data_IF_985447795362
#
_entry.id   IF_985447795362
#
_cell.length_a   1.000
_cell.length_b   1.000
_cell.length_c   1.000
_cell.angle_alpha   90.00
_cell.angle_beta   90.00
_cell.angle_gamma   90.00
#
_symmetry.space_group_name_H-M   'P 1'
#
loop_
_entity.id
_entity.type
_entity.pdbx_description
1 polymer ?
#
# COMPACT_ATOMS: atom_id res chain seq x y z
N UNK A 1 26.29 -9.89 77.31
CA UNK A 1 24.75 -10.00 76.51
C UNK A 1 25.41 -11.01 75.70
N UNK A 2 23.84 -11.95 75.66
CA UNK A 2 23.53 -13.13 75.01
C UNK A 2 24.18 -12.94 73.15
N UNK A 3 24.69 -14.11 72.93
CA UNK A 3 25.04 -13.98 71.40
C UNK A 3 23.80 -13.86 70.56
N UNK A 4 22.70 -14.37 70.66
CA UNK A 4 21.29 -13.97 70.44
C UNK A 4 20.50 -12.85 70.21
N UNK A 5 20.56 -11.84 71.41
CA UNK A 5 20.82 -10.26 71.55
C UNK A 5 21.73 -9.54 70.49
N UNK A 6 23.40 -10.07 70.02
CA UNK A 6 23.90 -9.43 69.09
C UNK A 6 23.33 -10.17 67.87
N UNK A 7 23.07 -10.66 67.63
CA UNK A 7 22.55 -11.71 66.09
C UNK A 7 21.32 -10.22 65.97
N UNK A 8 20.41 -10.12 66.88
CA UNK A 8 19.16 -9.52 66.58
C UNK A 8 19.56 -8.00 66.36
N UNK A 9 20.43 -7.51 66.97
CA UNK A 9 20.67 -6.17 66.66
C UNK A 9 21.24 -5.99 65.69
N UNK A 10 22.48 -6.91 65.31
CA UNK A 10 22.55 -7.06 63.79
C UNK A 10 22.14 -7.59 62.68
N UNK A 11 20.83 -8.59 62.93
CA UNK A 11 19.83 -8.44 61.61
C UNK A 11 19.16 -7.13 62.03
N UNK A 12 18.49 -6.25 62.87
CA UNK A 12 18.40 -5.06 62.97
C UNK A 12 19.02 -3.96 62.38
N UNK A 13 20.00 -3.37 62.51
CA UNK A 13 20.78 -2.82 61.85
C UNK A 13 20.67 -3.12 60.20
N UNK A 14 20.88 -4.24 59.83
CA UNK A 14 21.06 -4.60 58.19
C UNK A 14 19.33 -4.20 57.38
N UNK A 15 18.54 -4.64 58.53
CA UNK A 15 17.11 -4.05 57.73
C UNK A 15 17.21 -2.62 57.79
N UNK A 16 17.55 -1.94 58.77
CA UNK A 16 18.34 0.02 58.43
C UNK A 16 18.19 0.07 57.78
N UNK A 17 19.76 -0.48 57.09
CA UNK A 17 20.44 -0.43 56.18
C UNK A 17 19.86 -0.28 55.06
N UNK A 18 19.26 -1.43 54.45
CA UNK A 18 18.78 -1.94 53.42
C UNK A 18 17.18 -1.00 52.96
N UNK A 19 16.50 -0.44 53.79
CA UNK A 19 15.52 0.61 54.41
C UNK A 19 16.32 1.83 53.80
N UNK A 20 17.73 2.52 54.54
CA UNK A 20 17.83 3.50 53.92
C UNK A 20 18.49 3.18 52.19
N UNK A 21 18.84 2.14 51.96
CA UNK A 21 19.03 2.47 50.71
C UNK A 21 18.18 2.38 49.60
N UNK A 22 17.16 2.01 50.02
CA UNK A 22 16.20 1.49 49.58
C UNK A 22 14.81 2.98 49.46
N UNK A 23 15.51 3.68 50.28
CA UNK A 23 14.90 5.39 50.79
C UNK A 23 15.68 6.42 49.64
N UNK A 24 17.04 5.88 49.87
CA UNK A 24 17.90 6.82 48.87
C UNK A 24 18.20 6.22 46.98
N UNK A 25 17.85 4.95 47.32
CA UNK A 25 17.83 4.74 45.90
C UNK A 25 16.80 5.51 44.98
N UNK A 26 15.42 5.34 45.77
CA UNK A 26 14.54 5.95 45.10
C UNK A 26 14.50 7.26 44.94
N UNK A 27 15.20 7.90 45.56
CA UNK A 27 15.51 9.40 44.99
C UNK A 27 15.92 9.46 43.67
N UNK A 28 16.83 8.25 43.14
CA UNK A 28 17.38 8.83 41.52
C UNK A 28 16.14 8.70 40.66
N UNK A 29 14.96 8.54 40.94
CA UNK A 29 14.10 8.61 39.70
C UNK A 29 13.89 9.77 38.93
N UNK A 30 12.96 9.67 38.20
CA UNK A 30 12.53 10.92 37.44
C UNK A 30 12.13 12.34 38.02
N UNK A 31 12.03 12.52 39.33
CA UNK A 31 12.32 13.63 39.63
C UNK A 31 13.66 14.93 39.52
N UNK A 32 14.87 13.84 39.52
CA UNK A 32 15.47 15.01 38.52
C UNK A 32 15.73 15.88 37.59
N UNK A 33 14.12 15.15 36.50
CA UNK A 33 14.34 15.93 35.44
C UNK A 33 13.79 16.94 35.72
N UNK A 34 14.49 18.27 36.04
CA UNK A 34 14.01 19.24 36.14
C UNK A 34 13.82 20.01 34.82
N UNK A 35 12.32 20.16 34.62
CA UNK A 35 11.80 20.83 33.46
C UNK A 35 12.81 22.25 33.42
N UNK A 36 13.87 22.39 32.44
CA UNK A 36 14.95 23.28 32.66
C UNK A 36 13.56 24.45 31.22
N UNK A 37 13.42 25.51 31.94
CA UNK A 37 12.40 26.42 31.52
C UNK A 37 13.19 26.61 30.49
N UNK A 38 12.68 26.67 29.17
CA UNK A 38 13.31 26.53 27.92
C UNK A 38 13.35 28.23 27.67
N UNK A 39 13.68 29.11 27.14
CA UNK A 39 13.35 30.26 26.37
C UNK A 39 13.00 30.21 25.31
N UNK A 40 11.99 31.39 25.36
CA UNK A 40 10.82 31.90 24.43
C UNK A 40 11.71 31.52 22.55
N UNK A 41 11.29 30.60 21.97
CA UNK A 41 12.50 29.99 20.68
C UNK A 41 13.41 28.94 20.50
N UNK A 42 13.83 29.19 21.78
CA UNK A 42 14.95 27.95 22.02
C UNK A 42 14.67 26.42 20.93
N UNK A 43 13.46 25.86 20.75
CA UNK A 43 13.44 25.04 20.21
C UNK A 43 12.21 25.70 19.05
N UNK A 44 12.16 26.59 18.76
CA UNK A 44 10.56 27.48 17.54
C UNK A 44 9.64 27.91 18.47
N UNK A 45 8.55 28.84 17.88
CA UNK A 45 7.40 29.50 18.67
C UNK A 45 6.70 28.68 17.80
N UNK A 46 5.73 28.59 18.27
CA UNK A 46 4.11 27.95 18.03
C UNK A 46 2.64 29.08 18.55
N UNK A 47 1.99 29.58 17.89
CA UNK A 47 0.99 30.17 17.73
C UNK A 47 -0.09 30.15 16.76
N UNK A 48 -1.51 30.30 17.60
CA UNK A 48 -2.54 30.41 16.25
C UNK A 48 -2.09 31.63 15.25
N UNK A 49 -2.62 30.91 13.86
CA UNK A 49 -2.44 31.65 12.76
C UNK A 49 -3.78 32.74 13.17
N UNK A 50 -3.64 34.22 12.61
CA UNK A 50 -4.55 35.32 12.57
C UNK A 50 -5.58 35.27 11.42
N UNK A 51 -6.77 35.48 11.39
CA UNK A 51 -7.55 35.64 10.28
C UNK A 51 -7.29 36.09 9.13
N UNK A 52 -5.98 36.79 9.22
CA UNK A 52 -5.51 37.32 7.43
C UNK A 52 -4.51 36.52 6.91
N UNK A 53 -3.32 35.88 7.90
CA UNK A 53 -2.61 34.88 7.86
C UNK A 53 -3.39 33.60 6.94
N UNK A 54 -4.81 33.17 8.12
CA UNK A 54 -5.30 31.80 7.40
C UNK A 54 -6.39 32.36 5.78
N UNK A 55 -7.15 33.74 5.72
CA UNK A 55 -7.36 34.00 4.18
C UNK A 55 -6.39 34.22 3.31
N UNK A 56 -5.05 34.23 3.96
CA UNK A 56 -3.84 34.40 2.56
C UNK A 56 -3.18 32.86 3.02
N UNK A 57 -3.49 31.87 3.49
CA UNK A 57 -3.23 31.06 2.90
C UNK A 57 -3.85 29.47 2.29
N UNK A 58 -5.34 29.89 2.93
CA UNK A 58 -5.95 28.78 2.00
C UNK A 58 -7.39 29.63 1.39
N UNK A 59 -7.76 29.11 0.13
CA UNK A 59 -8.81 29.23 -0.36
C UNK A 59 -9.57 29.16 0.68
N UNK A 60 -10.94 30.47 0.43
CA UNK A 60 -12.44 30.29 1.08
C UNK A 60 -13.92 30.24 -0.41
N UNK A 61 -14.14 29.10 -0.24
CA UNK A 61 -15.08 28.73 -0.63
C UNK A 61 -16.10 27.91 -0.69
N UNK A 62 -17.40 28.57 -0.94
CA UNK A 62 -18.70 28.61 -0.78
C UNK A 62 -18.85 27.24 -0.73
N UNK A 63 -19.09 26.51 0.19
CA UNK A 63 -19.62 25.12 0.95
C UNK A 63 -21.22 25.08 0.79
N UNK A 64 -21.37 24.48 -0.62
CA UNK A 64 -22.86 24.65 -1.60
C UNK A 64 -23.46 23.01 -1.80
N UNK A 65 -23.31 22.06 -0.68
CA UNK A 65 -23.18 20.51 -1.59
C UNK A 65 -24.85 19.98 -2.28
N UNK A 66 -25.66 20.81 -2.04
CA UNK A 66 -27.09 20.43 -2.95
C UNK A 66 -27.10 21.33 -3.90
N UNK A 67 -26.96 22.72 -4.29
CA UNK A 67 -25.76 23.43 -5.65
C UNK A 67 -25.07 22.83 -6.31
N UNK A 68 -23.71 21.70 -5.89
CA UNK A 68 -22.80 21.21 -6.43
C UNK A 68 -23.62 19.91 -7.08
N UNK A 69 -24.38 19.02 -6.56
CA UNK A 69 -24.80 18.01 -6.59
C UNK A 69 -26.03 18.26 -7.90
N UNK A 70 -26.62 19.10 -8.13
CA UNK A 70 -27.35 19.59 -9.29
C UNK A 70 -26.29 20.38 -10.29
N UNK A 71 -25.12 20.41 -10.45
CA UNK A 71 -23.71 20.95 -11.65
C UNK A 71 -24.01 22.34 -11.20
N UNK A 72 -24.47 22.92 -10.36
CA UNK A 72 -24.26 24.64 -10.13
C UNK A 72 -23.04 25.05 -9.14
N UNK A 73 -22.51 26.14 -9.35
CA UNK A 73 -21.39 26.75 -8.82
C UNK A 73 -20.57 25.73 -8.29
N UNK A 74 -20.04 24.79 -8.85
CA UNK A 74 -18.78 23.80 -9.34
C UNK A 74 -17.48 24.66 -8.23
N UNK A 75 -16.69 24.15 -7.81
CA UNK A 75 -15.34 24.84 -7.14
C UNK A 75 -14.80 24.21 -8.32
N UNK A 76 -13.87 25.44 -8.45
CA UNK A 76 -12.29 24.97 -10.09
C UNK A 76 -11.52 24.96 -9.46
N UNK A 77 -11.03 25.51 -8.01
CA UNK A 77 -9.49 24.77 -7.14
C UNK A 77 -9.85 23.27 -7.26
N UNK A 78 -9.10 22.25 -6.93
CA UNK A 78 -8.96 20.87 -6.43
C UNK A 78 -7.65 20.96 -4.91
N UNK A 79 -8.41 20.22 -4.34
CA UNK A 79 -7.68 20.31 -2.68
C UNK A 79 -8.12 19.87 -1.30
N UNK A 80 -7.50 20.10 -0.65
CA UNK A 80 -8.24 19.42 0.79
C UNK A 80 -8.85 20.45 1.63
N UNK A 81 -10.21 20.14 2.32
CA UNK A 81 -11.06 20.95 2.99
C UNK A 81 -10.18 20.51 4.26
N UNK A 82 -9.69 21.71 4.93
CA UNK A 82 -8.85 21.36 6.20
C UNK A 82 -10.27 22.40 7.56
N UNK A 83 -11.02 23.14 7.11
CA UNK A 83 -12.16 23.31 8.45
C UNK A 83 -13.09 24.36 7.26
N UNK A 84 -13.43 24.96 8.11
CA UNK A 84 -14.63 26.33 7.45
C UNK A 84 -14.98 27.68 8.46
N UNK A 85 -15.50 28.34 7.98
CA UNK A 85 -15.48 29.98 8.22
C UNK A 85 -17.02 29.89 7.98
N UNK A 86 -17.95 31.32 8.84
CA UNK A 86 -19.27 31.60 8.32
C UNK A 86 -19.70 31.12 9.54
N UNK A 87 -20.96 31.05 9.39
CA UNK A 87 -22.57 31.17 10.10
C UNK A 87 -23.82 30.81 9.68
N UNK A 88 -24.08 29.39 9.75
CA UNK A 88 -25.31 29.37 9.24
C UNK A 88 -25.59 28.86 8.18
N UNK A 89 -26.07 29.53 7.28
CA UNK A 89 -26.34 29.17 6.16
C UNK A 89 -25.12 29.88 4.40
N UNK A 90 -24.14 30.32 5.11
CA UNK A 90 -23.13 31.14 4.91
C UNK A 90 -21.74 30.59 5.16
N UNK A 91 -21.37 28.78 4.74
CA UNK A 91 -20.43 28.50 5.41
C UNK A 91 -20.09 28.34 4.10
N UNK A 92 -18.02 28.71 4.60
CA UNK A 92 -17.62 29.04 3.49
C UNK A 92 -15.99 27.58 3.64
N UNK A 93 -15.46 26.87 3.12
CA UNK A 93 -14.29 26.04 3.35
C UNK A 93 -13.25 26.60 2.86
N UNK A 94 -12.02 26.20 3.79
CA UNK A 94 -10.67 26.53 3.92
C UNK A 94 -10.43 25.72 3.38
N UNK A 95 -9.71 25.68 1.99
CA UNK A 95 -8.88 24.44 1.05
C UNK A 95 -7.53 24.83 1.01
N UNK A 96 -7.05 23.69 1.23
CA UNK A 96 -5.66 24.22 0.96
C UNK A 96 -5.32 23.62 -0.57
N UNK A 97 -5.17 24.40 -1.34
CA UNK A 97 -4.75 24.02 -3.04
C UNK A 97 -3.50 22.91 -3.27
N UNK A 98 -2.63 23.07 -2.26
CA UNK A 98 -0.95 22.66 -1.81
C UNK A 98 -1.02 21.54 -2.09
N UNK A 99 0.33 20.83 -2.59
CA UNK A 99 0.30 19.16 -2.40
C UNK A 99 0.98 18.76 -0.91
N UNK A 100 -0.03 18.40 -0.05
CA UNK A 100 0.03 18.07 1.30
C UNK A 100 -0.33 16.78 1.31
N UNK A 101 0.43 16.23 2.75
CA UNK A 101 -0.38 15.33 3.77
C UNK A 101 -0.77 15.68 5.07
N UNK A 102 -1.76 15.10 5.33
CA UNK A 102 -2.44 15.56 6.14
C UNK A 102 -2.60 14.36 7.32
N UNK A 103 -2.52 14.29 8.78
CA UNK A 103 -2.60 13.82 9.53
C UNK A 103 -4.26 14.25 10.53
N UNK A 104 -5.01 13.40 10.22
CA UNK A 104 -5.82 14.06 12.02
C UNK A 104 -5.55 13.20 12.45
N UNK A 105 -5.79 13.43 14.04
CA UNK A 105 -5.83 12.81 15.41
C UNK A 105 -7.00 13.24 15.89
N UNK A 106 -7.79 11.60 16.47
CA UNK A 106 -8.85 12.63 17.37
C UNK A 106 -9.17 11.11 17.51
N UNK A 107 -10.26 11.13 19.37
CA UNK A 107 -10.29 9.74 19.80
C UNK A 107 -11.67 9.54 19.04
N UNK A 108 -11.99 8.14 19.34
CA UNK A 108 -12.99 7.83 18.99
C UNK A 108 -14.13 8.67 19.26
N UNK A 109 -15.22 8.46 18.40
CA UNK A 109 -16.74 9.35 18.69
C UNK A 109 -16.50 10.73 18.32
N UNK A 110 -16.00 11.38 18.13
CA UNK A 110 -15.58 13.16 18.28
C UNK A 110 -15.86 13.74 16.83
N UNK A 111 -16.23 12.73 15.54
CA UNK A 111 -16.88 12.56 14.76
C UNK A 111 -15.92 13.28 13.33
N UNK A 112 -14.63 12.76 13.25
CA UNK A 112 -13.95 12.96 12.16
C UNK A 112 -13.86 12.56 10.89
N UNK A 113 -15.00 11.49 10.88
CA UNK A 113 -15.51 10.50 9.37
C UNK A 113 -16.54 12.24 8.86
N UNK A 114 -17.39 12.46 10.14
CA UNK A 114 -19.02 13.32 9.80
C UNK A 114 -17.79 14.92 9.41
N UNK A 115 -17.14 15.15 10.05
CA UNK A 115 -16.58 16.63 10.38
C UNK A 115 -15.08 16.75 9.25
N UNK A 116 -14.97 15.94 8.92
CA UNK A 116 -14.02 16.04 7.76
C UNK A 116 -13.60 14.80 6.74
N UNK A 117 -13.74 13.79 6.76
CA UNK A 117 -14.33 12.57 5.89
C UNK A 117 -15.13 13.07 5.04
N UNK A 118 -15.89 13.04 5.01
CA UNK A 118 -17.36 13.42 4.26
C UNK A 118 -17.50 14.77 3.43
N UNK A 119 -17.36 16.17 4.23
CA UNK A 119 -17.07 17.14 3.52
C UNK A 119 -15.81 17.16 2.28
N UNK A 120 -14.88 16.49 2.63
CA UNK A 120 -13.59 16.23 1.81
C UNK A 120 -14.02 15.19 0.59
N UNK A 121 -14.48 13.70 0.65
CA UNK A 121 -15.33 12.98 -0.39
C UNK A 121 -16.36 14.02 -1.13
N UNK A 122 -17.32 15.01 -0.64
CA UNK A 122 -18.10 15.89 -1.24
C UNK A 122 -17.42 16.83 -1.97
N UNK A 123 -16.21 17.42 -1.50
CA UNK A 123 -15.25 18.38 -1.83
C UNK A 123 -14.44 17.78 -3.28
N UNK A 124 -13.95 16.64 -2.92
CA UNK A 124 -13.08 16.08 -3.92
C UNK A 124 -14.31 15.73 -5.37
N UNK A 125 -15.71 15.13 -4.80
CA UNK A 125 -16.28 14.82 -6.25
C UNK A 125 -16.75 16.09 -6.87
N UNK A 126 -17.32 17.03 -6.42
CA UNK A 126 -17.49 18.72 -6.74
C UNK A 126 -16.67 19.15 -7.63
N UNK A 127 -15.08 19.09 -7.21
CA UNK A 127 -14.21 19.85 -7.60
C UNK A 127 -13.52 19.08 -8.76
N UNK A 128 -14.19 17.60 -9.07
CA UNK A 128 -13.42 16.87 -9.99
C UNK A 128 -11.76 16.09 -9.58
N UNK A 129 -11.66 15.73 -8.63
CA UNK A 129 -10.53 14.51 -8.00
C UNK A 129 -10.96 13.25 -8.20
N UNK A 130 -9.99 12.95 -8.66
CA UNK A 130 -9.80 11.27 -8.48
C UNK A 130 -9.14 11.16 -6.82
N UNK A 131 -9.88 10.10 -6.71
CA UNK A 131 -9.56 9.53 -5.06
C UNK A 131 -9.54 7.82 -4.80
N UNK A 132 -8.71 7.64 -4.15
CA UNK A 132 -8.95 6.35 -3.37
C UNK A 132 -9.18 6.37 -1.61
N UNK A 133 -10.19 5.57 -1.07
CA UNK A 133 -10.40 5.67 0.42
C UNK A 133 -10.52 4.06 0.77
N UNK A 134 -9.49 4.38 1.30
CA UNK A 134 -10.05 3.01 2.46
C UNK A 134 -11.04 3.21 3.34
N UNK A 135 -11.88 2.13 3.17
CA UNK A 135 -12.67 2.19 4.15
C UNK A 135 -12.81 0.65 4.46
N UNK A 136 -12.76 0.86 6.20
CA UNK A 136 -12.12 -0.77 7.44
C UNK A 136 -14.01 -0.66 7.56
N UNK A 137 -14.96 -0.20 7.44
CA UNK A 137 -16.31 -0.22 7.88
C UNK A 137 -17.16 -0.97 6.94
N UNK A 138 -16.55 -0.56 5.61
CA UNK A 138 -17.84 -0.26 4.37
C UNK A 138 -19.19 0.70 4.70
N UNK A 139 -18.46 1.93 5.42
CA UNK A 139 -19.54 2.45 5.28
C UNK A 139 -19.77 4.02 4.15
N UNK A 140 -18.15 4.05 3.87
CA UNK A 140 -17.90 5.41 2.85
C UNK A 140 -18.45 4.42 1.45
N UNK A 141 -17.87 3.42 0.99
CA UNK A 141 -18.96 3.16 0.16
C UNK A 141 -20.27 2.86 0.16
N UNK A 142 -20.75 2.42 0.99
CA UNK A 142 -22.53 2.54 1.05
C UNK A 142 -23.18 4.24 1.10
N UNK A 143 -22.33 4.95 1.96
CA UNK A 143 -22.79 6.04 1.91
C UNK A 143 -22.98 7.00 0.75
N UNK A 144 -21.59 6.76 0.27
CA UNK A 144 -20.88 7.94 -0.26
C UNK A 144 -20.90 7.26 -2.24
N UNK A 145 -20.58 5.86 -2.34
CA UNK A 145 -20.89 5.34 -3.81
C UNK A 145 -21.51 6.24 -4.57
N UNK A 146 -22.77 6.09 -4.10
CA UNK A 146 -24.09 6.30 -5.03
C UNK A 146 -24.04 7.88 -5.20
N UNK A 147 -23.74 8.75 -4.36
CA UNK A 147 -23.70 10.34 -4.22
C UNK A 147 -22.62 10.29 -5.37
N UNK A 148 -21.17 10.06 -4.94
CA UNK A 148 -19.97 10.13 -6.43
C UNK A 148 -20.48 9.13 -7.98
N UNK A 149 -21.13 8.64 -8.32
CA UNK A 149 -21.58 8.51 -9.04
C UNK A 149 -22.72 9.34 -9.53
N UNK A 150 -24.47 8.81 -8.79
CA UNK A 150 -25.22 9.38 -9.19
C UNK A 150 -25.39 11.10 -9.75
N UNK A 151 -24.46 11.83 -9.08
CA UNK A 151 -24.59 13.20 -8.56
C UNK A 151 -23.10 14.03 -9.25
N UNK A 152 -22.03 13.19 -9.69
CA UNK A 152 -20.70 13.83 -10.04
C UNK A 152 -20.44 13.19 -10.89
N UNK A 153 -21.21 11.72 -11.48
CA UNK A 153 -20.65 11.31 -12.44
C UNK A 153 -19.65 10.19 -12.44
N UNK A 154 -19.52 10.12 -11.03
CA UNK A 154 -18.09 9.09 -10.87
C UNK A 154 -18.07 7.62 -11.65
N UNK A 155 -16.92 7.25 -12.06
CA UNK A 155 -16.84 5.85 -12.09
C UNK A 155 -16.55 5.45 -10.47
N UNK A 156 -16.99 4.26 -9.84
CA UNK A 156 -16.90 3.90 -8.37
C UNK A 156 -16.63 2.49 -8.56
N UNK A 157 -15.30 1.94 -8.37
CA UNK A 157 -14.93 1.14 -7.82
C UNK A 157 -14.85 0.10 -6.53
N UNK A 158 -15.17 -0.80 -6.15
CA UNK A 158 -15.25 -1.07 -4.92
C UNK A 158 -14.37 -2.54 -4.46
N UNK A 159 -13.30 -2.59 -3.96
CA UNK A 159 -13.13 -3.70 -3.84
C UNK A 159 -12.89 -4.17 -2.09
N UNK A 160 -13.67 -4.82 -2.33
CA UNK A 160 -14.10 -5.37 -1.07
C UNK A 160 -13.26 -7.08 -0.33
N UNK A 161 -12.69 -7.06 0.40
CA UNK A 161 -12.24 -8.19 0.67
C UNK A 161 -12.83 -8.42 2.00
N UNK A 162 -13.62 -8.21 2.39
CA UNK A 162 -14.49 -9.05 3.56
C UNK A 162 -15.53 -9.49 2.91
N UNK A 163 -15.98 -9.41 1.62
CA UNK A 163 -17.16 -10.13 0.88
C UNK A 163 -16.65 -10.38 -0.58
N UNK A 164 -15.49 -10.94 -0.21
CA UNK A 164 -15.24 -11.30 -2.47
C UNK A 164 -16.32 -11.20 -2.98
N UNK A 165 -17.07 -12.14 -2.97
CA UNK A 165 -18.41 -12.47 -4.52
C UNK A 165 -19.30 -11.44 -4.39
N UNK A 166 -18.97 -9.79 -3.99
CA UNK A 166 -19.71 -8.56 -4.03
C UNK A 166 -18.71 -7.60 -4.54
N UNK A 167 -17.29 -7.61 -4.65
CA UNK A 167 -16.74 -6.64 -4.55
C UNK A 167 -16.25 -6.88 -6.14
N UNK A 168 -16.12 -5.87 -7.05
CA UNK A 168 -15.25 -5.43 -8.27
C UNK A 168 -13.86 -6.28 -8.27
N UNK A 169 -13.71 -7.08 -9.93
CA UNK A 169 -12.48 -7.16 -10.05
C UNK A 169 -11.21 -6.60 -9.84
N UNK A 170 -9.97 -6.91 -9.41
CA UNK A 170 -8.77 -6.11 -9.38
C UNK A 170 -7.93 -7.48 -9.94
N UNK A 171 -7.54 -7.83 -10.84
CA UNK A 171 -6.77 -8.53 -11.28
C UNK A 171 -5.07 -7.41 -11.33
N UNK A 172 -4.43 -7.94 -10.70
CA UNK A 172 -3.36 -7.26 -10.62
C UNK A 172 -2.20 -7.38 -11.73
N UNK A 173 -2.75 -7.83 -13.22
CA UNK A 173 -1.74 -8.42 -14.38
C UNK A 173 -2.44 -7.35 -15.23
N UNK A 174 -3.51 -6.59 -15.10
CA UNK A 174 -4.23 -5.59 -15.85
C UNK A 174 -3.54 -4.83 -16.50
N UNK A 175 -2.92 -4.05 -16.01
CA UNK A 175 -1.97 -2.99 -17.09
C UNK A 175 -0.70 -3.59 -18.04
N UNK A 176 -0.17 -5.00 -17.66
CA UNK A 176 0.73 -5.64 -18.21
C UNK A 176 0.01 -6.54 -19.28
N UNK A 177 -1.05 -6.99 -19.17
CA UNK A 177 -1.70 -7.59 -19.93
C UNK A 177 -2.13 -6.95 -21.64
N UNK A 178 -2.63 -5.63 -21.27
CA UNK A 178 -2.73 -4.51 -21.68
C UNK A 178 -2.30 -4.25 -22.28
N UNK A 179 -0.94 -4.13 -22.23
CA UNK A 179 0.44 -3.39 -22.97
C UNK A 179 1.23 -4.51 -23.45
N UNK A 180 0.97 -5.79 -22.75
CA UNK A 180 1.33 -6.60 -24.10
C UNK A 180 0.50 -7.55 -25.21
N UNK A 181 -0.98 -6.85 -25.25
CA UNK A 181 -1.86 -7.35 -26.16
C UNK A 181 -1.20 -6.27 -27.45
N UNK A 182 -1.18 -5.01 -26.76
CA UNK A 182 -0.87 -3.85 -27.73
C UNK A 182 0.61 -4.01 -28.63
N UNK A 183 1.46 -4.67 -27.79
CA UNK A 183 2.77 -5.33 -28.48
C UNK A 183 2.26 -6.53 -29.37
N UNK A 184 1.69 -7.46 -29.02
CA UNK A 184 1.11 -8.60 -29.78
C UNK A 184 0.31 -7.87 -31.15
N UNK A 185 0.06 -7.30 -30.95
CA UNK A 185 -1.01 -6.17 -32.17
C UNK A 185 0.17 -5.48 -33.07
N UNK A 186 0.93 -4.68 -32.28
CA UNK A 186 2.16 -3.88 -32.88
C UNK A 186 3.33 -4.12 -32.38
N UNK A 187 4.00 -5.42 -33.36
CA UNK A 187 5.10 -5.69 -32.53
C UNK A 187 6.40 -5.03 -32.38
N UNK A 188 6.25 -3.59 -33.18
CA UNK A 188 7.08 -2.61 -33.17
C UNK A 188 7.20 -1.17 -32.30
N UNK A 189 5.86 -1.85 -31.32
CA UNK A 189 5.61 -0.88 -30.48
C UNK A 189 6.57 -0.77 -28.77
N UNK A 190 7.55 -0.27 -29.10
CA UNK A 190 8.70 -0.42 -28.01
C UNK A 190 8.06 0.23 -26.40
N UNK A 191 7.51 1.42 -26.88
CA UNK A 191 6.91 2.01 -25.74
C UNK A 191 5.48 1.45 -24.74
N UNK A 192 4.93 0.24 -25.33
CA UNK A 192 4.05 -0.24 -25.01
C UNK A 192 5.07 -1.33 -24.48
N UNK A 193 5.72 -2.49 -25.10
CA UNK A 193 6.94 -3.28 -24.30
C UNK A 193 7.48 -2.88 -22.87
N UNK A 194 7.91 -1.60 -23.15
CA UNK A 194 8.65 -0.70 -21.97
C UNK A 194 7.36 -0.98 -20.88
N UNK A 195 6.98 -0.11 -21.10
CA UNK A 195 5.47 -0.32 -19.56
C UNK A 195 5.27 -1.32 -19.86
N UNK A 196 5.03 -2.64 -20.13
CA UNK A 196 4.70 -4.06 -19.58
C UNK A 196 5.65 -4.52 -18.85
N UNK A 197 7.08 -4.19 -19.23
CA UNK A 197 8.39 -4.54 -18.17
C UNK A 197 8.27 -3.88 -16.87
N UNK A 198 7.97 -2.57 -16.99
CA UNK A 198 8.03 -1.38 -15.77
C UNK A 198 6.86 -2.05 -15.24
N UNK A 199 5.67 -2.00 -15.11
CA UNK A 199 4.62 -2.69 -14.68
C UNK A 199 4.96 -4.52 -13.99
N UNK A 200 5.35 -5.25 -14.23
CA UNK A 200 5.73 -6.55 -14.52
C UNK A 200 6.45 -6.18 -13.06
N UNK A 201 7.61 -5.63 -13.14
CA UNK A 201 8.68 -5.17 -12.28
C UNK A 201 8.28 -4.57 -11.16
N UNK A 202 7.20 -3.82 -11.29
CA UNK A 202 7.07 -2.64 -10.02
C UNK A 202 5.59 -4.11 -8.85
N UNK A 203 5.14 -5.02 -9.86
CA UNK A 203 4.59 -6.00 -9.33
C UNK A 203 5.61 -7.34 -8.45
N UNK A 204 6.42 -7.54 -9.28
CA UNK A 204 6.87 -8.28 -8.90
C UNK A 204 8.29 -7.49 -7.75
N UNK A 205 8.61 -6.61 -7.78
CA UNK A 205 9.07 -6.20 -6.59
C UNK A 205 7.94 -5.57 -5.34
N UNK A 206 7.01 -5.50 -5.78
CA UNK A 206 5.58 -5.12 -4.40
C UNK A 206 5.61 -6.27 -4.15
N UNK A 207 5.46 -7.52 -4.63
CA UNK A 207 4.92 -8.90 -4.10
C UNK A 207 6.49 -9.67 -3.07
N UNK A 208 7.40 -9.21 -4.02
CA UNK A 208 8.91 -9.99 -3.13
C UNK A 208 9.12 -9.50 -1.70
N UNK A 209 8.89 -8.11 -1.78
CA UNK A 209 9.46 -7.04 -0.66
C UNK A 209 7.77 -6.78 0.36
N UNK A 210 7.17 -7.76 0.51
CA UNK A 210 5.73 -7.35 1.34
C UNK A 210 6.25 -6.54 2.54
N UNK A 211 6.99 -7.35 3.38
CA UNK A 211 7.27 -6.58 4.74
C UNK A 211 8.24 -5.41 4.43
N UNK A 212 8.03 -4.13 3.30
CA UNK A 212 8.91 -3.01 3.56
C UNK A 212 9.95 -3.32 2.77
N UNK A 213 11.14 -2.54 3.12
CA UNK A 213 12.65 -2.30 1.98
C UNK A 213 13.18 -3.19 2.90
N UNK A 214 13.12 -4.36 3.02
CA UNK A 214 14.20 -4.85 4.30
C UNK A 214 15.23 -5.59 3.64
N UNK A 215 16.20 -4.87 4.76
CA UNK A 215 17.73 -4.97 4.92
C UNK A 215 17.90 -7.04 4.79
N UNK A 216 17.19 -7.70 4.13
CA UNK A 216 17.04 -9.21 4.10
C UNK A 216 18.76 -9.73 4.68
N UNK A 217 19.76 -8.77 4.62
CA UNK A 217 21.05 -9.28 5.30
C UNK A 217 21.98 -10.01 4.35
N UNK A 218 22.34 -11.15 4.72
CA UNK A 218 22.84 -12.58 3.81
C UNK A 218 21.80 -13.20 2.63
N UNK A 219 20.74 -13.18 3.19
CA UNK A 219 19.64 -13.56 2.26
C UNK A 219 19.66 -12.96 0.83
N UNK A 220 19.97 -11.69 0.72
CA UNK A 220 19.31 -10.76 0.21
C UNK A 220 19.72 -11.08 -1.51
N UNK A 221 20.50 -11.89 -1.57
CA UNK A 221 20.08 -12.52 -3.15
C UNK A 221 19.50 -12.84 -3.40
N UNK A 222 18.88 -14.10 -2.94
CA UNK A 222 17.48 -14.65 -3.09
C UNK A 222 16.42 -14.28 -3.12
N UNK A 223 16.21 -12.81 -2.58
CA UNK A 223 15.13 -11.89 -2.99
C UNK A 223 15.27 -10.91 -4.36
N UNK A 224 16.35 -10.34 -4.43
CA UNK A 224 16.95 -9.75 -5.47
C UNK A 224 16.82 -11.11 -7.22
N UNK A 225 16.99 -12.31 -6.96
CA UNK A 225 16.70 -13.42 -7.70
C UNK A 225 15.03 -13.46 -7.95
N UNK A 226 14.32 -13.69 -6.95
CA UNK A 226 13.36 -13.80 -6.70
C UNK A 226 12.41 -12.72 -7.27
N UNK A 227 12.60 -11.50 -7.19
CA UNK A 227 12.44 -10.53 -7.97
C UNK A 227 12.29 -10.65 -9.16
N UNK A 228 13.61 -10.48 -10.21
CA UNK A 228 13.92 -11.19 -11.68
C UNK A 228 13.02 -12.48 -12.00
N UNK A 229 13.47 -13.41 -11.13
CA UNK A 229 11.91 -14.77 -11.94
C UNK A 229 10.90 -14.34 -11.87
N UNK A 230 9.95 -13.78 -10.96
CA UNK A 230 9.03 -13.25 -11.08
C UNK A 230 8.17 -12.30 -12.01
N UNK A 231 9.42 -11.50 -12.25
CA UNK A 231 9.27 -10.71 -13.30
C UNK A 231 8.95 -11.68 -14.69
N UNK A 232 10.50 -12.34 -14.66
CA UNK A 232 10.41 -12.70 -16.37
C UNK A 232 9.23 -13.97 -16.04
N UNK A 233 8.96 -14.55 -15.35
CA UNK A 233 7.12 -15.46 -15.65
C UNK A 233 6.16 -14.50 -15.71
N UNK A 234 5.68 -13.30 -14.99
CA UNK A 234 4.86 -12.68 -15.85
C UNK A 234 4.45 -12.33 -17.19
N UNK A 235 6.12 -11.72 -17.88
CA UNK A 235 5.88 -10.49 -19.04
C UNK A 235 5.93 -12.62 -19.60
N UNK A 236 6.46 -13.50 -19.26
CA UNK A 236 6.05 -15.01 -20.24
C UNK A 236 4.53 -15.04 -20.58
N UNK A 237 3.68 -15.16 -19.31
CA UNK A 237 2.64 -15.29 -19.22
C UNK A 237 1.71 -14.19 -19.67
N UNK A 238 1.79 -13.43 -19.84
CA UNK A 238 1.35 -12.26 -20.22
C UNK A 238 1.76 -12.16 -21.50
N UNK A 239 2.83 -12.59 -22.56
CA UNK A 239 3.13 -12.37 -23.64
C UNK A 239 2.95 -13.86 -24.86
N UNK A 240 2.97 -15.05 -23.86
CA UNK A 240 3.06 -16.36 -24.52
C UNK A 240 1.52 -16.77 -24.31
N UNK A 241 0.88 -16.13 -23.42
CA UNK A 241 -0.67 -16.62 -23.33
C UNK A 241 -2.09 -15.57 -23.56
N UNK A 242 -2.29 -15.73 -25.04
CA UNK A 242 -3.08 -14.66 -25.82
C UNK A 242 -4.65 -14.63 -25.03
N UNK A 243 -4.82 -13.40 -25.16
CA UNK A 243 -6.10 -13.02 -24.59
C UNK A 243 -7.55 -14.57 -24.96
N UNK A 244 -8.34 -15.09 -24.05
CA UNK A 244 -9.24 -15.85 -24.60
C UNK A 244 -10.22 -14.88 -24.94
N UNK A 245 -10.90 -15.40 -25.96
CA UNK A 245 -11.91 -14.51 -26.73
C UNK A 245 -13.36 -13.93 -26.19
N UNK A 246 -13.63 -15.25 -25.14
CA UNK A 246 -15.19 -15.17 -24.51
C UNK A 246 -14.26 -14.54 -22.87
N UNK A 247 -13.60 -14.92 -22.22
CA UNK A 247 -12.95 -14.81 -21.02
C UNK A 247 -11.18 -13.82 -20.97
N UNK A 248 -10.60 -13.05 -21.38
CA UNK A 248 -9.82 -12.57 -21.60
C UNK A 248 -8.58 -12.36 -20.19
N UNK A 249 -9.17 -12.37 -19.28
CA UNK A 249 -9.05 -12.11 -17.88
C UNK A 249 -8.50 -13.66 -17.46
N UNK A 250 -9.30 -14.90 -17.47
CA UNK A 250 -9.47 -16.28 -16.53
C UNK A 250 -7.77 -16.89 -16.77
N UNK A 251 -7.45 -16.56 -17.84
CA UNK A 251 -6.15 -17.08 -18.06
C UNK A 251 -5.31 -16.17 -17.13
N UNK A 252 -4.92 -15.02 -17.15
CA UNK A 252 -3.84 -14.40 -17.09
C UNK A 252 -3.85 -13.24 -15.67
N UNK A 253 -4.05 -14.10 -14.70
CA UNK A 253 -3.83 -13.45 -13.57
C UNK A 253 -2.87 -14.08 -12.38
N UNK A 254 -3.25 -13.29 -11.41
CA UNK A 254 -1.54 -13.48 -10.04
C UNK A 254 -2.05 -15.29 -9.95
N UNK A 255 -2.95 -16.44 -9.88
CA UNK A 255 -2.89 -17.57 -9.75
C UNK A 255 -2.42 -18.35 -10.93
N UNK A 256 -2.28 -17.79 -11.81
CA UNK A 256 -2.00 -18.79 -12.87
C UNK A 256 -0.62 -18.39 -13.05
N UNK A 257 0.13 -17.18 -12.58
CA UNK A 257 1.65 -16.93 -12.46
C UNK A 257 2.05 -17.73 -11.63
N UNK A 258 1.57 -18.31 -9.97
CA UNK A 258 1.91 -19.13 -9.20
C UNK A 258 1.60 -20.43 -9.47
N UNK A 259 1.16 -20.63 -10.59
CA UNK A 259 0.93 -22.22 -11.16
C UNK A 259 1.83 -22.15 -11.92
N UNK A 260 2.45 -21.76 -13.15
CA UNK A 260 3.21 -21.37 -14.01
C UNK A 260 4.22 -21.64 -13.04
N UNK A 261 4.67 -20.60 -12.12
CA UNK A 261 6.17 -21.13 -11.30
C UNK A 261 6.29 -22.20 -10.34
N UNK A 262 5.13 -22.88 -10.04
CA UNK A 262 5.01 -24.58 -9.79
C UNK A 262 5.18 -25.31 -10.69
N UNK A 263 4.75 -25.31 -11.91
CA UNK A 263 4.72 -26.31 -13.04
C UNK A 263 6.72 -26.26 -13.57
N UNK A 264 7.33 -24.97 -13.49
CA UNK A 264 8.54 -25.22 -13.60
C UNK A 264 9.29 -25.58 -12.57
N UNK A 265 8.84 -25.60 -11.51
CA UNK A 265 9.66 -26.43 -10.46
C UNK A 265 9.87 -27.85 -10.81
N UNK A 266 8.78 -27.95 -11.34
CA UNK A 266 8.66 -29.93 -11.94
C UNK A 266 10.10 -30.36 -12.60
N UNK A 267 10.49 -31.54 -12.03
CA UNK A 267 11.55 -32.08 -13.63
C UNK A 267 11.19 -32.47 -15.13
N UNK A 268 11.76 -31.46 -15.85
CA UNK A 268 12.12 -31.72 -17.10
C UNK A 268 12.19 -33.16 -17.28
N UNK A 269 11.38 -34.00 -17.65
CA UNK A 269 11.89 -35.75 -18.25
C UNK A 269 12.26 -35.76 -19.64
N UNK A 270 11.76 -34.78 -20.30
CA UNK A 270 12.06 -34.49 -22.07
C UNK A 270 13.58 -33.81 -21.32
N UNK A 271 14.27 -33.18 -20.93
CA UNK A 271 15.61 -32.35 -21.22
C UNK A 271 16.04 -33.27 -19.76
N UNK A 272 15.69 -34.16 -19.13
CA UNK A 272 16.70 -34.41 -17.96
C UNK A 272 16.90 -33.84 -17.38
N UNK A 273 16.40 -32.70 -16.99
CA UNK A 273 16.87 -31.26 -16.05
C UNK A 273 16.18 -31.64 -14.81
N UNK A 274 16.74 -30.85 -13.66
CA UNK A 274 16.03 -30.72 -12.47
C UNK A 274 15.00 -29.88 -12.26
N UNK A 275 14.75 -28.84 -13.33
CA UNK A 275 13.27 -28.02 -12.69
C UNK A 275 13.01 -27.70 -14.59
N UNK A 276 11.81 -27.75 -14.97
CA UNK A 276 11.72 -27.08 -16.77
C UNK A 276 11.84 -25.57 -16.87
N UNK A 277 12.23 -24.98 -16.05
CA UNK A 277 12.50 -23.37 -15.90
C UNK A 277 13.90 -23.30 -17.20
N UNK A 278 14.66 -23.77 -16.87
CA UNK A 278 15.84 -23.64 -17.61
C UNK A 278 15.65 -24.14 -18.80
N UNK A 279 15.41 -25.08 -19.15
CA UNK A 279 14.92 -25.54 -20.96
C UNK A 279 13.62 -24.70 -21.03
N UNK A 280 13.14 -23.89 -20.41
CA UNK A 280 12.17 -22.75 -21.09
C UNK A 280 13.17 -21.87 -21.47
N UNK A 281 13.81 -20.85 -20.93
CA UNK A 281 14.35 -19.99 -21.20
C UNK A 281 15.24 -20.59 -22.12
N UNK A 282 15.92 -22.08 -22.22
CA UNK A 282 17.03 -21.92 -23.09
C UNK A 282 16.29 -21.79 -24.61
N UNK A 283 15.22 -21.97 -24.83
CA UNK A 283 14.30 -21.93 -25.76
C UNK A 283 14.06 -20.27 -26.53
N UNK A 284 13.95 -19.57 -25.39
CA UNK A 284 13.93 -17.89 -25.72
C UNK A 284 15.09 -17.26 -26.69
N UNK A 285 15.44 -16.11 -27.54
CA UNK A 285 16.08 -15.70 -27.93
C UNK A 285 16.83 -15.17 -27.05
N UNK A 286 18.28 -15.15 -27.27
CA UNK A 286 18.98 -14.62 -26.26
C UNK A 286 18.92 -13.13 -25.88
N UNK A 287 18.33 -12.65 -26.90
CA UNK A 287 17.99 -10.66 -26.47
C UNK A 287 16.35 -10.57 -25.57
N UNK A 288 15.90 -12.21 -25.48
CA UNK A 288 14.41 -11.88 -24.63
C UNK A 288 14.67 -11.45 -23.45
N UNK A 289 13.92 -10.31 -23.31
CA UNK A 289 14.02 -9.81 -21.93
C UNK A 289 13.77 -10.19 -20.27
N UNK A 290 13.07 -11.91 -20.39
CA UNK A 290 12.59 -12.69 -19.97
C UNK A 290 13.80 -13.22 -19.32
N UNK A 291 14.84 -13.79 -20.20
CA UNK A 291 16.16 -14.24 -19.78
C UNK A 291 16.76 -13.35 -19.06
N UNK A 292 16.61 -11.59 -19.24
CA UNK A 292 17.95 -11.00 -18.45
C UNK A 292 17.28 -10.52 -17.21
N UNK A 293 15.85 -10.77 -17.09
CA UNK A 293 15.51 -10.30 -15.63
C UNK A 293 15.76 -11.77 -14.97
N UNK A 294 15.43 -13.07 -15.69
CA UNK A 294 15.99 -14.12 -14.73
C UNK A 294 17.52 -14.37 -14.67
N UNK A 295 18.37 -13.64 -15.62
CA UNK A 295 19.30 -14.09 -15.19
C UNK A 295 20.23 -14.22 -13.95
N UNK A 296 20.10 -13.73 -13.10
CA UNK A 296 20.56 -13.74 -11.69
C UNK A 296 20.07 -15.36 -11.19
N UNK A 297 18.52 -15.80 -11.59
CA UNK A 297 18.50 -17.22 -10.80
C UNK A 297 18.89 -18.33 -12.04
N UNK A 298 19.30 -18.05 -13.30
CA UNK A 298 19.55 -18.65 -14.22
C UNK A 298 21.02 -19.13 -13.95
N UNK A 299 21.60 -18.34 -13.41
CA UNK A 299 23.36 -18.38 -13.20
C UNK A 299 23.30 -18.74 -11.84
N UNK A 300 22.88 -18.90 -10.86
CA UNK A 300 22.61 -19.67 -9.69
C UNK A 300 22.50 -21.32 -9.68
N UNK A 301 23.26 -22.01 -8.83
CA UNK A 301 23.41 -23.09 -8.59
C UNK A 301 22.33 -23.91 -8.32
N UNK A 302 21.75 -24.97 -9.06
CA UNK A 302 20.47 -26.01 -8.47
C UNK A 302 19.68 -25.66 -7.44
N UNK A 303 20.76 -25.80 -6.14
CA UNK A 303 20.36 -25.63 -5.12
C UNK A 303 19.63 -24.36 -4.57
N UNK A 304 20.70 -23.12 -5.14
CA UNK A 304 20.17 -21.61 -5.40
C UNK A 304 18.99 -21.14 -5.97
N UNK A 305 18.59 -21.99 -7.13
CA UNK A 305 17.67 -22.03 -7.93
C UNK A 305 16.33 -22.39 -6.91
N UNK A 306 16.34 -23.73 -6.36
CA UNK A 306 15.19 -24.18 -5.90
C UNK A 306 14.85 -22.94 -4.64
N UNK A 307 15.62 -22.48 -4.07
CA UNK A 307 15.52 -21.94 -3.02
C UNK A 307 14.79 -20.37 -3.54
N UNK A 308 15.17 -20.13 -4.74
CA UNK A 308 14.75 -18.65 -5.29
C UNK A 308 13.43 -18.97 -5.29
N UNK A 309 13.05 -19.84 -6.28
CA UNK A 309 11.67 -20.32 -6.70
C UNK A 309 10.55 -20.60 -5.54
N UNK A 310 11.10 -21.77 -4.50
CA UNK A 310 10.10 -21.09 -3.05
C UNK A 310 10.21 -20.41 -2.42
N UNK A 311 11.13 -19.47 -2.45
CA UNK A 311 10.64 -17.44 -1.98
C UNK A 311 9.30 -17.22 -3.25
N UNK A 312 9.99 -17.53 -4.38
CA UNK A 312 8.82 -16.74 -4.94
C UNK A 312 7.13 -17.85 -4.41
N UNK A 313 7.31 -18.57 -4.26
CA UNK A 313 6.23 -19.35 -4.17
C UNK A 313 5.50 -18.77 -3.09
N UNK A 314 6.39 -18.88 -2.10
CA UNK A 314 6.31 -18.26 -0.62
C UNK A 314 5.28 -17.23 -0.96
N UNK A 315 5.80 -16.18 -1.19
CA UNK A 315 5.23 -14.72 -1.99
C UNK A 315 4.23 -14.94 -2.25
N UNK A 316 3.69 -15.75 -3.12
CA UNK A 316 2.91 -15.85 -4.42
C UNK A 316 1.52 -16.22 -3.41
N UNK A 317 1.88 -17.53 -2.09
CA UNK A 317 1.01 -18.04 -1.30
C UNK A 317 -0.32 -17.29 -1.21
N UNK A 318 0.11 -16.13 -0.82
CA UNK A 318 -0.90 -14.71 0.18
C UNK A 318 -2.19 -14.83 -1.04
N UNK A 319 -1.77 -15.07 -2.40
CA UNK A 319 -2.91 -14.87 -3.26
C UNK A 319 -3.72 -16.28 -3.48
N UNK A 320 -3.59 -17.12 -2.61
CA UNK A 320 -4.12 -18.56 -2.94
C UNK A 320 -4.97 -18.86 -2.06
N UNK A 321 -6.31 -17.92 -1.75
CA UNK A 321 -7.32 -17.84 -0.98
C UNK A 321 -8.39 -17.83 -2.38
N UNK A 322 -9.29 -19.15 -1.91
CA UNK A 322 -10.32 -18.97 -2.43
C UNK A 322 -11.49 -17.88 -2.54
N UNK A 323 -11.74 -17.12 -1.63
CA UNK A 323 -12.36 -16.08 -1.64
C UNK A 323 -11.70 -14.35 -2.12
N UNK A 324 -10.10 -14.41 -1.29
CA UNK A 324 -9.62 -13.76 -3.02
C UNK A 324 -9.38 -13.66 -4.20
N UNK A 325 -9.53 -15.10 -5.16
CA UNK A 325 -9.62 -15.80 -5.78
C UNK A 325 -10.32 -14.83 -7.05
N UNK A 326 -11.84 -14.61 -6.32
CA UNK A 326 -13.11 -13.87 -6.62
C UNK A 326 -12.58 -12.18 -7.17
N UNK A 327 -11.55 -11.74 -6.59
CA UNK A 327 -11.18 -10.52 -7.10
C UNK A 327 -10.11 -10.17 -7.74
N UNK A 328 -9.34 -11.09 -7.57
CA UNK A 328 -7.74 -11.01 -8.37
C UNK A 328 -7.95 -12.07 -9.69
N UNK A 329 -8.73 -12.87 -10.30
CA UNK A 329 -8.91 -13.60 -11.06
C UNK A 329 -9.98 -12.73 -12.03
N UNK A 330 -10.36 -11.36 -11.61
CA UNK A 330 -11.07 -11.37 -12.68
C UNK A 330 -10.77 -9.68 -13.50
N UNK A 331 -11.29 -9.29 -14.74
CA UNK A 331 -10.83 -7.85 -14.63
C UNK A 331 -10.79 -7.07 -13.97
N UNK A 332 -9.97 -5.47 -14.09
CA UNK A 332 -9.94 -4.33 -12.71
C UNK A 332 -11.03 -3.68 -13.54
N UNK A 333 -12.32 -3.17 -12.46
CA UNK A 333 -12.82 -2.24 -13.16
C UNK A 333 -12.35 -1.15 -12.67
N UNK A 334 -11.31 -1.07 -12.41
CA UNK A 334 -9.98 0.40 -12.03
C UNK A 334 -8.91 0.06 -12.60
N UNK A 335 -7.97 0.62 -13.01
CA UNK A 335 -6.66 0.66 -13.13
C UNK A 335 -6.07 1.74 -12.86
N UNK A 336 -4.36 1.74 -12.81
CA UNK A 336 -3.95 3.10 -12.29
C UNK A 336 -3.93 4.07 -13.71
N UNK A 337 -3.63 3.91 -14.47
CA UNK A 337 -3.77 4.74 -15.78
C UNK A 337 -4.80 5.77 -15.47
N UNK A 338 -6.52 4.91 -15.69
CA UNK A 338 -7.70 5.37 -16.14
C UNK A 338 -8.21 6.07 -14.36
N UNK A 339 -7.45 5.69 -13.51
CA UNK A 339 -7.67 6.29 -12.18
C UNK A 339 -6.45 7.94 -12.11
N UNK A 340 -5.55 7.89 -12.68
CA UNK A 340 -4.90 9.07 -13.19
C UNK A 340 -5.07 10.34 -13.75
#
# INVERSE_FOLDING_TARGET
MSSEIIFLVLCGLALLGVAAATHFSGQGSLDNIKSKTVGDGQHGTARWATKEEIKKTYHLIPFQPEQWRKGEHLPQAQGLVLGCMGKKNKIAALVDTDDIHCLMIGASGVGKTAFFLYPNLEYACASGMSFLALDTKGDLARNYGAVASKYYGYQVAVIDLRNPTRSDGYNLLTLINHYMDVCRAEPKNLAARAKAEKYAKILAKTIVNQNGEGNYGQNQFFYDAAEGLLTAVILLLAEYLPPDQEHPEERRHIVSVFKLVQDLLAPDKIAKAKNSFQPLMDKLPDTHKARWFAGAALTSSDQAMASVMSTVLSRLNAFLDSELEQVLCFDSAMDAETFA
#
